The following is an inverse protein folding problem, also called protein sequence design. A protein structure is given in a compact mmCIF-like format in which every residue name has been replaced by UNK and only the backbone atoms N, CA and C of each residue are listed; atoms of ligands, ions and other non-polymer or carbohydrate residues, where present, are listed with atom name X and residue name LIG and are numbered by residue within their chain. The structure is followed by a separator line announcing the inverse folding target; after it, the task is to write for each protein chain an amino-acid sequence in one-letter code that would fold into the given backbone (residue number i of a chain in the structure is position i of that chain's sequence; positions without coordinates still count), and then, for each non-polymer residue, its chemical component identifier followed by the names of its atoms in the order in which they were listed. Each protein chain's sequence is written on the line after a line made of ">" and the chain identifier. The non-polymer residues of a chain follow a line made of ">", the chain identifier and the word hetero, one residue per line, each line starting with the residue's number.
data_IF_167067715293
#
_entry.id   IF_167067715293
#
_cell.length_a   1.000
_cell.length_b   1.000
_cell.length_c   1.000
_cell.angle_alpha   90.00
_cell.angle_beta   90.00
_cell.angle_gamma   90.00
#
_symmetry.space_group_name_H-M   'P 1'
#
loop_
_entity.id
_entity.type
_entity.pdbx_description
1 polymer ?
#
# COMPACT_ATOMS: atom_id res chain seq x y z
N UNK A 1 -37.11 -31.13 17.13
CA UNK A 1 -36.33 -29.89 17.37
C UNK A 1 -35.41 -29.34 16.29
N UNK A 2 -35.57 -28.08 15.68
CA UNK A 2 -35.25 -27.76 14.31
C UNK A 2 -34.02 -27.31 14.20
N UNK A 3 -33.24 -27.51 13.39
CA UNK A 3 -31.76 -26.86 13.46
C UNK A 3 -31.91 -26.01 12.71
N UNK A 4 -32.67 -25.04 11.94
CA UNK A 4 -33.45 -23.60 10.98
C UNK A 4 -33.02 -22.64 12.37
N UNK A 5 -33.60 -22.49 13.40
CA UNK A 5 -33.09 -21.34 14.16
C UNK A 5 -31.91 -20.73 14.48
N UNK A 6 -31.02 -22.13 14.41
CA UNK A 6 -29.58 -21.27 14.70
C UNK A 6 -29.13 -20.86 13.70
N UNK A 7 -29.38 -21.33 12.55
CA UNK A 7 -28.41 -20.79 11.07
C UNK A 7 -29.02 -18.95 11.36
N UNK A 8 -29.94 -18.91 11.30
CA UNK A 8 -31.09 -17.49 11.07
C UNK A 8 -30.09 -16.69 11.96
N UNK A 9 -29.90 -17.01 13.19
CA UNK A 9 -29.13 -16.08 14.44
C UNK A 9 -27.86 -16.07 14.25
N UNK A 10 -26.88 -17.04 13.32
CA UNK A 10 -25.97 -16.89 13.40
C UNK A 10 -25.14 -16.03 12.20
N UNK A 11 -26.03 -15.89 11.07
CA UNK A 11 -26.05 -15.06 10.17
C UNK A 11 -25.54 -13.69 10.72
N UNK A 12 -26.62 -12.89 10.95
CA UNK A 12 -26.69 -11.79 11.82
C UNK A 12 -25.86 -11.54 12.46
N UNK A 13 -25.16 -12.56 12.93
CA UNK A 13 -23.92 -11.81 14.15
C UNK A 13 -22.36 -11.98 13.36
N UNK A 14 -22.28 -12.92 12.59
CA UNK A 14 -21.07 -12.98 12.04
C UNK A 14 -21.61 -11.50 10.92
N UNK A 15 -22.52 -11.11 9.95
CA UNK A 15 -22.41 -9.96 10.05
C UNK A 15 -22.11 -8.74 10.81
N UNK A 16 -22.40 -8.82 12.03
CA UNK A 16 -21.95 -7.76 13.09
C UNK A 16 -20.95 -7.89 13.23
N UNK A 17 -20.01 -8.83 13.53
CA UNK A 17 -18.96 -9.41 13.52
C UNK A 17 -17.95 -8.77 12.41
N UNK A 18 -18.51 -8.78 11.37
CA UNK A 18 -17.40 -8.22 10.18
C UNK A 18 -17.82 -7.17 10.32
N UNK A 19 -19.10 -6.04 10.31
CA UNK A 19 -18.89 -4.34 9.97
C UNK A 19 -18.03 -4.29 11.51
N UNK A 20 -17.85 -4.62 12.42
CA UNK A 20 -17.20 -4.69 13.49
C UNK A 20 -15.78 -4.73 13.33
N UNK A 21 -15.23 -6.13 12.76
CA UNK A 21 -13.49 -6.00 12.25
C UNK A 21 -13.30 -5.20 11.43
N UNK A 22 -14.54 -4.94 10.39
CA UNK A 22 -14.25 -3.65 9.16
C UNK A 22 -14.31 -2.14 9.91
N UNK A 23 -14.88 -1.60 10.62
CA UNK A 23 -14.99 -0.49 11.35
C UNK A 23 -13.64 -0.76 12.71
N UNK A 24 -12.91 -1.76 13.19
CA UNK A 24 -11.68 -1.39 13.69
C UNK A 24 -10.39 -1.08 12.77
N UNK A 25 -10.51 -1.83 11.68
CA UNK A 25 -8.96 -1.78 10.77
C UNK A 25 -8.60 -0.39 10.62
N UNK A 26 -9.62 0.51 9.70
CA UNK A 26 -9.34 1.97 9.87
C UNK A 26 -8.87 2.93 11.25
N UNK A 27 -9.22 2.10 12.51
CA UNK A 27 -8.82 3.10 13.75
C UNK A 27 -7.28 2.89 14.09
N UNK A 28 -6.73 1.32 13.61
CA UNK A 28 -5.35 1.21 14.16
C UNK A 28 -4.83 1.93 13.04
N UNK A 29 -5.05 1.85 11.49
CA UNK A 29 -4.39 2.54 10.81
C UNK A 29 -4.11 3.94 10.61
N UNK A 30 -5.37 4.97 11.42
CA UNK A 30 -5.26 6.29 11.55
C UNK A 30 -3.68 6.34 12.54
N UNK A 31 -3.82 5.89 13.79
CA UNK A 31 -3.28 5.53 14.72
C UNK A 31 -1.45 6.13 14.22
N UNK A 32 -1.20 5.06 13.49
CA UNK A 32 -0.28 4.67 12.24
C UNK A 32 -0.07 5.77 11.28
N UNK A 33 -0.91 6.14 10.57
CA UNK A 33 -1.10 6.87 9.36
C UNK A 33 -0.62 8.96 10.20
N UNK A 34 -1.30 8.99 11.64
CA UNK A 34 -1.62 10.02 12.36
C UNK A 34 0.52 10.39 12.86
N UNK A 35 0.99 9.30 13.16
CA UNK A 35 1.95 8.83 13.27
C UNK A 35 3.44 9.37 12.60
N UNK A 36 3.16 8.90 11.13
CA UNK A 36 3.70 8.69 9.88
C UNK A 36 3.86 10.61 9.66
N UNK A 37 3.46 11.10 10.18
CA UNK A 37 3.55 12.66 9.48
C UNK A 37 3.10 12.93 8.26
N UNK A 38 1.63 12.66 8.03
CA UNK A 38 1.01 12.82 6.49
C UNK A 38 1.99 12.64 5.21
N UNK A 39 3.02 11.45 5.01
CA UNK A 39 3.82 11.06 4.31
C UNK A 39 2.82 10.70 2.85
N UNK A 40 2.78 11.24 2.01
CA UNK A 40 2.01 10.55 0.97
C UNK A 40 2.22 9.66 0.40
N UNK A 41 3.72 8.88 0.00
CA UNK A 41 4.36 8.20 -0.02
C UNK A 41 4.83 6.91 0.94
N UNK A 42 4.13 7.35 2.45
CA UNK A 42 4.15 6.14 3.49
C UNK A 42 3.61 5.04 3.23
N UNK A 43 4.17 3.86 3.55
CA UNK A 43 3.32 2.35 3.15
C UNK A 43 2.55 2.13 3.75
N UNK A 44 2.08 2.60 4.99
CA UNK A 44 1.29 2.59 5.96
C UNK A 44 0.24 3.02 5.80
N UNK A 45 -0.20 4.60 5.21
CA UNK A 45 -0.70 5.23 4.24
C UNK A 45 -1.35 4.96 3.29
N UNK A 46 -0.27 4.19 1.83
CA UNK A 46 -0.75 3.46 1.48
C UNK A 46 -1.55 1.88 1.53
N UNK A 47 -1.15 1.47 2.55
CA UNK A 47 -2.37 0.21 2.82
C UNK A 47 -3.39 0.24 3.47
N UNK A 48 -3.72 1.98 3.90
CA UNK A 48 -4.89 2.19 4.74
C UNK A 48 -5.61 2.58 3.25
N UNK A 49 -5.33 3.47 1.99
CA UNK A 49 -5.80 3.86 0.65
C UNK A 49 -6.17 2.33 -0.15
N UNK A 50 -5.39 1.51 -0.28
CA UNK A 50 -5.50 -0.08 -1.05
C UNK A 50 -7.29 -0.50 -0.11
N UNK A 51 -6.95 -0.52 1.10
CA UNK A 51 -8.48 -0.94 1.99
C UNK A 51 -9.31 -0.55 1.75
N UNK A 52 -9.53 0.93 2.15
CA UNK A 52 -10.81 2.03 1.93
C UNK A 52 -11.54 1.36 0.27
N UNK A 53 -9.92 1.93 -0.93
CA UNK A 53 -10.60 0.89 -2.14
C UNK A 53 -11.50 -0.12 -2.08
N UNK A 54 -11.25 -1.40 -0.98
CA UNK A 54 -11.59 -2.56 -0.78
C UNK A 54 -13.52 -2.29 -0.56
N UNK A 55 -13.00 -1.27 0.82
CA UNK A 55 -14.61 -0.91 1.14
C UNK A 55 -15.33 -0.61 0.47
N UNK A 56 -15.20 0.47 -0.45
CA UNK A 56 -15.72 1.11 -1.29
C UNK A 56 -16.52 0.17 -2.20
N UNK A 57 -15.54 -0.21 -2.72
CA UNK A 57 -16.02 -1.22 -3.89
C UNK A 57 -16.92 -2.52 -3.27
N UNK A 58 -16.54 -2.83 -2.05
CA UNK A 58 -17.61 -3.58 -1.55
C UNK A 58 -18.85 -3.40 -1.48
N UNK A 59 -19.39 -2.02 -0.61
CA UNK A 59 -20.32 -1.33 -1.02
C UNK A 59 -21.01 -1.29 -1.93
N UNK A 60 -20.44 -0.55 -2.73
CA UNK A 60 -21.10 -0.34 -4.20
C UNK A 60 -21.56 -1.45 -4.77
N UNK A 61 -21.03 -3.00 -4.60
CA UNK A 61 -21.36 -4.00 -5.39
C UNK A 61 -22.60 -4.84 -4.87
N UNK A 62 -22.30 -4.86 -3.23
CA UNK A 62 -23.82 -5.39 -2.18
C UNK A 62 -24.47 -4.08 -2.22
N UNK A 63 -24.39 -3.28 -2.21
CA UNK A 63 -25.74 -2.14 -1.25
C UNK A 63 -25.58 -0.84 -2.51
N UNK A 64 -25.43 -1.52 -3.50
CA UNK A 64 -25.44 -0.35 -5.17
C UNK A 64 -25.30 0.65 -4.81
N UNK A 65 -24.64 0.87 -4.01
CA UNK A 65 -23.77 2.45 -4.05
C UNK A 65 -22.72 3.02 -4.74
N UNK A 66 -23.51 3.67 -6.02
CA UNK A 66 -22.70 4.48 -6.92
C UNK A 66 -21.77 5.21 -6.73
N UNK A 67 -22.13 6.00 -5.62
CA UNK A 67 -20.99 6.81 -5.50
C UNK A 67 -19.75 6.43 -4.68
N UNK A 68 -19.90 5.33 -3.90
CA UNK A 68 -18.62 4.38 -3.16
C UNK A 68 -18.09 4.00 -4.30
N UNK A 69 -18.94 3.36 -5.70
CA UNK A 69 -17.72 2.84 -6.60
C UNK A 69 -16.85 4.03 -7.50
N UNK A 70 -18.06 5.00 -7.47
CA UNK A 70 -17.14 6.38 -7.86
C UNK A 70 -15.54 6.81 -6.80
N UNK A 71 -16.12 6.93 -5.89
CA UNK A 71 -14.82 7.40 -4.60
C UNK A 71 -14.02 5.88 -4.59
N UNK A 72 -14.06 4.70 -4.49
CA UNK A 72 -12.77 3.99 -4.88
C UNK A 72 -12.39 4.07 -6.29
N UNK A 73 -12.83 4.35 -7.32
CA UNK A 73 -12.39 5.02 -8.39
C UNK A 73 -11.36 5.78 -8.77
N UNK A 74 -11.85 6.75 -7.96
CA UNK A 74 -10.50 8.14 -7.61
C UNK A 74 -9.70 7.99 -7.21
N UNK A 75 -9.99 7.32 -5.68
CA UNK A 75 -9.06 7.23 -4.82
C UNK A 75 -7.42 6.10 -5.74
N UNK A 76 -8.22 4.89 -6.39
CA UNK A 76 -7.37 4.05 -6.85
C UNK A 76 -6.17 4.65 -8.10
N UNK A 77 -6.98 5.67 -8.91
CA UNK A 77 -6.18 6.34 -9.56
C UNK A 77 -4.95 7.17 -9.16
N UNK A 78 -5.13 7.92 -8.10
CA UNK A 78 -4.69 8.78 -7.00
C UNK A 78 -3.20 7.61 -6.38
N UNK A 79 -3.57 6.82 -5.78
CA UNK A 79 -2.27 5.22 -5.05
C UNK A 79 -1.97 4.81 -6.58
N UNK A 80 -2.27 4.51 -7.94
CA UNK A 80 -1.32 4.23 -8.70
C UNK A 80 -0.46 5.39 -9.10
N UNK A 81 -1.07 6.74 -9.30
CA UNK A 81 0.02 7.90 -9.57
C UNK A 81 1.16 7.70 -8.43
N UNK A 82 0.85 7.37 -7.08
CA UNK A 82 1.85 7.96 -5.89
C UNK A 82 2.81 6.44 -6.55
N UNK A 83 1.93 5.91 -6.12
CA UNK A 83 3.37 3.93 -6.08
C UNK A 83 4.07 4.27 -7.81
N UNK A 84 3.68 4.74 -9.00
CA UNK A 84 4.43 5.26 -10.04
C UNK A 84 5.44 6.18 -10.08
N UNK A 85 4.90 7.40 -8.90
CA UNK A 85 5.94 7.88 -8.47
C UNK A 85 7.29 7.50 -7.51
N UNK A 86 6.75 6.43 -6.44
CA UNK A 86 7.68 5.91 -5.55
C UNK A 86 8.51 4.98 -6.74
N UNK A 87 8.12 4.38 -7.49
CA UNK A 87 8.74 3.40 -8.05
C UNK A 87 9.99 3.91 -9.30
N UNK A 88 9.48 5.11 -9.61
CA UNK A 88 10.07 6.26 -10.32
C UNK A 88 11.82 6.56 -9.36
N UNK A 89 11.28 7.00 -8.25
CA UNK A 89 12.52 7.26 -7.27
C UNK A 89 13.01 6.25 -7.19
N UNK A 90 13.25 5.33 -6.49
CA UNK A 90 13.77 3.78 -6.53
C UNK A 90 14.95 3.43 -8.02
N UNK A 91 14.28 3.73 -9.13
CA UNK A 91 14.87 3.62 -10.20
C UNK A 91 16.42 4.47 -10.23
N UNK A 92 15.51 6.09 -10.05
CA UNK A 92 16.94 6.79 -9.73
C UNK A 92 17.95 6.53 -8.89
N UNK A 93 17.74 6.01 -7.64
CA UNK A 93 18.70 6.00 -6.57
C UNK A 93 19.39 4.87 -7.25
N UNK A 94 18.41 3.43 -7.69
CA UNK A 94 19.37 2.22 -7.82
C UNK A 94 20.41 2.64 -9.25
N UNK A 95 19.77 3.89 -10.24
CA UNK A 95 20.71 4.07 -11.52
C UNK A 95 22.20 4.93 -10.69
N UNK A 96 21.81 6.02 -9.66
CA UNK A 96 22.98 6.39 -9.39
C UNK A 96 23.67 5.79 -8.77
N UNK A 97 23.03 5.06 -8.13
CA UNK A 97 24.08 3.83 -6.88
C UNK A 97 24.64 2.92 -8.12
N UNK A 98 24.32 2.51 -9.14
CA UNK A 98 25.17 1.94 -9.77
C UNK A 98 26.47 2.75 -10.38
N UNK A 99 25.93 3.94 -10.95
CA UNK A 99 27.02 5.03 -11.52
C UNK A 99 28.11 4.74 -10.61
N UNK A 100 28.04 5.29 -9.24
CA UNK A 100 29.01 5.77 -8.06
C UNK A 100 29.68 3.96 -7.99
N UNK A 101 29.40 3.28 -7.99
CA UNK A 101 30.20 1.57 -8.28
C UNK A 101 30.77 1.61 -9.18
N UNK A 102 30.36 1.87 -10.57
CA UNK A 102 31.45 1.98 -11.77
C UNK A 102 32.11 2.70 -11.19
N UNK A 103 32.27 3.84 -10.97
CA UNK A 103 33.31 4.79 -10.72
C UNK A 103 34.28 4.39 -10.19
N UNK A 104 33.59 3.66 -8.84
CA UNK A 104 34.43 3.24 -7.56
C UNK A 104 35.60 2.19 -8.13
N UNK A 105 35.10 1.23 -8.72
CA UNK A 105 35.69 -0.11 -9.92
C UNK A 105 36.57 0.10 -10.65
N UNK A 106 36.41 1.34 -11.74
CA UNK A 106 37.38 2.07 -12.50
C UNK A 106 38.92 2.83 -11.67
N UNK A 107 38.12 3.30 -10.26
CA UNK A 107 39.85 3.86 -9.66
C UNK A 107 40.13 2.66 -9.28
N UNK A 108 39.11 1.94 -9.03
CA UNK A 108 40.59 0.73 -8.49
C UNK A 108 41.35 -0.22 -8.99
N UNK A 109 40.70 -0.20 -10.60
CA UNK A 109 41.97 -0.70 -11.49
C UNK A 109 42.67 0.12 -12.03
N UNK A 110 42.50 1.29 -11.98
CA UNK A 110 43.80 2.39 -12.21
C UNK A 110 44.80 2.60 -11.24
N UNK A 111 44.28 2.25 -10.33
CA UNK A 111 45.71 1.93 -8.77
C UNK A 111 46.11 0.77 -8.79
N UNK A 112 45.74 -0.56 -9.36
CA UNK A 112 46.16 -1.84 -9.89
C UNK A 112 47.13 -1.41 -10.66
N UNK A 113 47.29 -1.28 -12.16
CA UNK A 113 47.78 -0.83 -13.18
C UNK A 113 48.83 0.04 -13.16
N UNK A 114 48.18 1.12 -12.41
CA UNK A 114 49.67 2.43 -11.88
C UNK A 114 50.62 1.69 -11.21
N UNK A 115 50.90 0.60 -10.47
CA UNK A 115 51.57 0.16 -9.25
C UNK A 115 52.30 -1.15 -9.75
N UNK A 116 52.85 -1.05 -10.81
CA UNK A 116 53.57 -1.67 -11.66
C UNK A 116 54.91 -1.11 -12.13
N UNK A 117 55.79 -0.29 -12.10
CA UNK A 117 57.23 -0.37 -12.48
C UNK A 117 58.30 -1.06 -12.09
N UNK A 118 58.82 -2.04 -13.12
CA UNK A 118 59.89 -2.97 -13.13
C UNK A 118 61.15 -2.51 -12.38
#
# INVERSE_FOLDING_TARGET
>A
MSPIATTLRDAPMAFLRFNYRLMRIPLQLVEDVASTELDEQAPTRLAYEQLLIQYDRVAGHLLNDEDAQDRAAELHRHTVAVRAAIARDHQRVDTESAALLDLQRARFHQRRTGTDPA
#
